data_IF_915757506192
#
_entry.id   IF_915757506192
#
_cell.length_a   1.000
_cell.length_b   1.000
_cell.length_c   1.000
_cell.angle_alpha   90.00
_cell.angle_beta   90.00
_cell.angle_gamma   90.00
#
_symmetry.space_group_name_H-M   'P 1'
#
loop_
_entity.id
_entity.type
_entity.pdbx_description
1 polymer ?
#
# COMPACT_ATOMS: atom_id res chain seq x y z
N UNK A 1 13.13 -12.55 13.98
CA UNK A 1 11.56 -13.02 12.73
C UNK A 1 11.11 -11.74 12.60
N UNK A 2 10.77 -11.42 11.47
CA UNK A 2 10.64 -10.31 10.45
C UNK A 2 9.05 -10.09 10.56
N UNK A 3 8.98 -8.71 10.80
CA UNK A 3 7.76 -7.75 10.47
C UNK A 3 7.25 -7.34 9.03
N UNK A 4 6.28 -6.72 8.87
CA UNK A 4 5.98 -5.98 7.81
C UNK A 4 5.50 -4.67 8.17
N UNK A 5 5.86 -3.81 8.97
CA UNK A 5 5.63 -2.62 9.04
C UNK A 5 5.82 -1.64 7.82
N UNK A 6 7.14 -1.26 7.59
CA UNK A 6 7.39 -0.67 6.50
C UNK A 6 8.61 -1.29 5.66
N UNK A 7 9.05 -1.06 4.58
CA UNK A 7 10.65 -1.55 4.00
C UNK A 7 11.70 -1.57 3.82
N UNK A 8 11.81 -1.01 5.26
CA UNK A 8 13.04 -0.79 6.06
C UNK A 8 13.77 -1.62 6.24
N UNK A 9 13.72 -2.66 7.28
CA UNK A 9 14.04 -3.60 7.79
C UNK A 9 14.49 -5.09 6.47
N UNK A 10 13.80 -4.50 4.82
CA UNK A 10 13.81 -5.22 4.27
C UNK A 10 15.01 -5.28 3.03
N UNK A 11 15.72 -5.98 2.68
CA UNK A 11 16.86 -6.18 1.57
C UNK A 11 15.77 -5.74 0.41
N UNK A 12 16.59 -5.14 -0.85
CA UNK A 12 15.96 -5.10 -2.24
C UNK A 12 15.98 -6.46 -2.72
N UNK A 13 17.02 -7.76 -2.70
CA UNK A 13 16.97 -8.85 -2.70
C UNK A 13 15.51 -9.83 -2.30
N UNK A 14 15.20 -9.40 -0.90
CA UNK A 14 14.43 -10.25 -0.70
C UNK A 14 13.18 -9.66 -1.36
N UNK A 15 13.14 -8.16 -1.47
CA UNK A 15 11.88 -7.39 -1.88
C UNK A 15 11.61 -8.02 -3.21
N UNK A 16 12.62 -8.08 -3.77
CA UNK A 16 12.56 -8.77 -5.49
C UNK A 16 12.17 -10.36 -5.57
N UNK A 17 12.56 -10.90 -4.23
CA UNK A 17 12.21 -12.40 -4.38
C UNK A 17 10.64 -12.52 -4.00
N UNK A 18 10.58 -11.98 -2.83
CA UNK A 18 8.69 -12.06 -2.63
C UNK A 18 7.77 -11.41 -3.82
N UNK A 19 8.22 -10.57 -4.66
CA UNK A 19 7.46 -10.03 -5.80
C UNK A 19 7.46 -10.97 -7.03
N UNK A 20 8.62 -11.65 -7.32
CA UNK A 20 8.90 -12.64 -8.04
C UNK A 20 8.07 -13.61 -7.73
N UNK A 21 8.21 -14.36 -6.61
CA UNK A 21 7.47 -15.81 -5.84
C UNK A 21 5.81 -14.98 -5.53
N UNK A 22 5.28 -14.12 -5.82
CA UNK A 22 3.81 -13.60 -5.75
C UNK A 22 3.67 -13.72 -7.17
N UNK A 23 4.29 -13.54 -8.31
CA UNK A 23 4.30 -13.59 -9.68
C UNK A 23 4.17 -14.95 -9.75
N UNK A 24 5.20 -15.63 -9.48
CA UNK A 24 4.98 -16.75 -9.90
C UNK A 24 3.75 -17.71 -9.61
N UNK A 25 3.79 -17.98 -8.04
CA UNK A 25 2.07 -18.31 -7.61
C UNK A 25 0.92 -17.74 -8.43
N UNK A 26 0.93 -16.53 -8.86
CA UNK A 26 -0.38 -16.14 -9.60
C UNK A 26 -0.50 -16.56 -10.61
N UNK A 27 0.30 -17.09 -11.79
CA UNK A 27 0.85 -17.44 -13.07
C UNK A 27 0.29 -19.26 -12.80
N UNK A 28 0.98 -19.95 -11.65
CA UNK A 28 0.96 -21.56 -11.47
C UNK A 28 0.32 -22.02 -10.03
N UNK A 29 -1.03 -20.71 -9.90
CA UNK A 29 -1.74 -20.86 -8.48
C UNK A 29 -2.11 -22.73 -7.72
N UNK A 30 -2.32 -23.44 -8.95
CA UNK A 30 -2.29 -25.01 -8.80
C UNK A 30 -1.19 -25.88 -7.88
N UNK A 31 0.16 -24.93 -8.26
CA UNK A 31 1.00 -25.81 -8.21
C UNK A 31 1.70 -25.45 -6.14
N UNK A 32 0.85 -24.05 -6.16
CA UNK A 32 1.26 -23.64 -4.77
C UNK A 32 -0.21 -23.77 -3.70
N UNK A 33 -1.25 -24.29 -3.96
CA UNK A 33 -2.36 -24.43 -3.57
C UNK A 33 -2.02 -25.04 -1.74
N UNK A 34 -1.29 -25.57 -1.58
CA UNK A 34 -0.57 -26.17 -0.17
C UNK A 34 0.61 -26.03 0.62
N UNK A 35 1.21 -24.80 -0.21
CA UNK A 35 2.52 -24.29 0.61
C UNK A 35 2.23 -24.36 1.92
N UNK A 36 1.01 -23.73 2.52
CA UNK A 36 0.84 -23.23 3.66
C UNK A 36 -0.45 -24.03 4.65
N UNK A 37 -0.46 -25.12 4.02
CA UNK A 37 -1.28 -25.77 4.84
C UNK A 37 -1.44 -26.39 5.83
N UNK A 38 -2.27 -26.12 7.03
CA UNK A 38 -2.47 -26.10 8.11
C UNK A 38 -2.22 -25.01 8.97
N UNK A 39 -1.33 -23.90 8.54
CA UNK A 39 -0.85 -22.18 8.47
C UNK A 39 -2.03 -21.53 8.90
N UNK A 40 -2.10 -20.60 10.09
CA UNK A 40 -2.90 -19.60 10.56
C UNK A 40 -3.00 -18.28 10.11
N UNK A 41 -3.49 -17.64 9.71
CA UNK A 41 -3.06 -16.06 9.65
C UNK A 41 -4.31 -15.58 10.54
N UNK A 42 -4.39 -14.71 11.66
CA UNK A 42 -5.53 -14.12 12.21
C UNK A 42 -4.97 -12.50 11.83
N UNK A 43 -6.49 -11.79 11.63
CA UNK A 43 -6.59 -10.60 10.88
C UNK A 43 -7.47 -9.75 11.57
N UNK A 44 -6.98 -8.45 12.22
CA UNK A 44 -8.20 -8.07 12.92
C UNK A 44 -8.04 -6.25 12.34
N UNK A 45 -9.21 -5.94 12.40
CA UNK A 45 -9.40 -4.54 11.72
C UNK A 45 -9.94 -3.80 12.63
N UNK A 46 -9.70 -2.81 12.74
CA UNK A 46 -9.86 -1.13 13.97
C UNK A 46 -10.49 -0.56 12.40
N UNK A 47 -10.41 -0.35 11.27
CA UNK A 47 -11.01 0.24 9.99
C UNK A 47 -11.48 -0.89 8.93
N UNK A 48 -12.39 -0.14 8.43
CA UNK A 48 -13.30 -1.49 7.68
C UNK A 48 -12.40 -1.10 5.92
N UNK A 49 -12.29 -2.34 5.63
CA UNK A 49 -12.00 -2.47 4.30
C UNK A 49 -12.46 -3.88 3.59
N UNK A 50 -13.04 -3.97 2.19
CA UNK A 50 -13.35 -4.75 1.80
C UNK A 50 -11.75 -5.59 0.47
N UNK A 51 -10.88 -4.74 0.21
CA UNK A 51 -9.69 -4.91 -0.58
C UNK A 51 -9.20 -6.18 0.63
N UNK A 52 -8.68 -5.19 1.92
CA UNK A 52 -7.83 -5.67 2.76
C UNK A 52 -8.21 -7.17 3.06
N UNK A 53 -9.41 -7.23 2.99
CA UNK A 53 -9.98 -8.40 4.21
C UNK A 53 -9.93 -9.43 3.10
N UNK A 54 -10.69 -9.04 1.38
CA UNK A 54 -10.61 -9.97 0.60
C UNK A 54 -9.55 -10.92 0.57
N UNK A 55 -8.41 -9.86 -0.07
CA UNK A 55 -7.16 -10.04 -0.51
C UNK A 55 -6.45 -10.70 0.55
N UNK A 56 -6.54 -10.90 1.73
CA UNK A 56 -5.89 -11.92 2.77
C UNK A 56 -6.84 -13.36 3.09
N UNK A 57 -8.07 -12.80 3.09
CA UNK A 57 -8.76 -14.20 2.93
C UNK A 57 -8.61 -14.87 1.97
N UNK A 58 -8.61 -14.62 0.88
CA UNK A 58 -9.15 -15.43 -0.36
C UNK A 58 -7.30 -16.41 -0.42
N UNK A 59 -6.42 -14.96 -0.39
CA UNK A 59 -5.05 -15.20 -0.85
C UNK A 59 -4.32 -16.21 0.64
N UNK A 60 -4.88 -16.42 1.60
CA UNK A 60 -4.41 -17.41 2.45
C UNK A 60 -4.74 -18.90 2.12
N UNK A 61 -6.07 -18.66 2.16
CA UNK A 61 -7.30 -19.99 1.39
C UNK A 61 -6.44 -20.74 0.29
N UNK A 62 -6.03 -19.54 -0.82
CA UNK A 62 -5.93 -20.30 -1.94
C UNK A 62 -4.38 -20.91 -1.75
N UNK A 63 -3.43 -20.67 -0.48
CA UNK A 63 -2.27 -21.14 -0.82
C UNK A 63 -2.94 -22.58 0.64
N UNK A 64 -3.57 -22.69 1.03
CA UNK A 64 -4.16 -23.78 1.52
C UNK A 64 -3.95 -23.71 3.11
N UNK A 65 -3.75 -22.63 3.68
CA UNK A 65 -3.47 -21.79 4.96
C UNK A 65 -5.89 -21.64 5.75
N UNK A 66 -5.65 -20.81 6.10
CA UNK A 66 -7.09 -20.78 7.11
C UNK A 66 -6.41 -19.03 7.71
N UNK A 67 -7.68 -17.92 7.04
CA UNK A 67 -7.96 -17.00 7.40
C UNK A 67 -8.22 -16.74 8.99
N UNK A 68 -9.03 -15.83 10.25
CA UNK A 68 -9.33 -15.67 11.11
C UNK A 68 -9.62 -14.30 11.25
N UNK A 69 -11.02 -13.66 10.83
CA UNK A 69 -11.15 -12.56 10.87
C UNK A 69 -12.01 -12.23 12.09
N UNK A 70 -11.60 -10.93 12.35
CA UNK A 70 -11.90 -10.46 13.80
C UNK A 70 -12.18 -8.92 13.50
N UNK A 71 -13.25 -8.10 14.13
CA UNK A 71 -13.28 -6.57 14.12
C UNK A 71 -12.45 -6.49 15.65
N UNK A 72 -11.97 -5.35 15.84
CA UNK A 72 -11.44 -4.48 16.63
C UNK A 72 -12.53 -4.11 18.27
N UNK A 73 -13.60 -4.06 17.82
CA UNK A 73 -14.69 -3.54 18.15
C UNK A 73 -15.33 -4.70 19.39
N UNK A 74 -15.34 -6.09 18.20
CA UNK A 74 -15.72 -7.18 18.95
C UNK A 74 -14.78 -8.01 19.38
N UNK A 75 -13.69 -7.52 19.77
CA UNK A 75 -12.45 -8.36 20.70
C UNK A 75 -12.11 -7.50 21.77
N UNK A 76 -11.63 -8.69 22.75
CA UNK A 76 -10.63 -8.03 24.04
C UNK A 76 -9.33 -7.40 23.98
N UNK A 77 -9.12 -7.37 23.01
CA UNK A 77 -7.95 -6.18 22.83
C UNK A 77 -9.11 -4.54 23.16
N UNK A 78 -10.06 -4.53 23.29
CA UNK A 78 -10.83 -3.32 23.48
C UNK A 78 -11.23 -3.05 24.95
N UNK A 79 -10.94 -4.19 25.75
CA UNK A 79 -10.82 -3.94 27.21
C UNK A 79 -9.72 -4.64 28.05
N UNK A 80 -8.90 -5.65 27.09
CA UNK A 80 -7.73 -6.62 27.93
C UNK A 80 -6.08 -5.14 27.85
N UNK A 81 -5.55 -6.04 28.38
CA UNK A 81 -4.42 -5.77 28.15
C UNK A 81 -2.87 -5.93 26.83
N UNK A 82 -2.95 -4.81 26.01
CA UNK A 82 -2.51 -5.52 24.48
C UNK A 82 -0.88 -6.51 24.92
N UNK A 83 -0.04 -6.43 25.41
CA UNK A 83 0.61 -7.36 25.16
C UNK A 83 0.39 -8.90 25.45
N UNK A 84 -0.69 -8.95 26.61
CA UNK A 84 -1.16 -10.65 27.08
C UNK A 84 -2.44 -11.02 25.99
N UNK A 85 -3.07 -10.19 25.45
CA UNK A 85 -3.83 -10.58 24.54
C UNK A 85 -3.11 -10.85 22.71
N UNK A 86 -2.11 -9.73 22.44
CA UNK A 86 -1.19 -10.17 21.57
C UNK A 86 -0.18 -11.56 22.02
N UNK A 87 0.02 -12.07 22.46
CA UNK A 87 0.56 -13.24 23.32
C UNK A 87 -0.05 -14.35 23.40
N UNK A 88 -1.44 -14.38 24.05
CA UNK A 88 -2.29 -15.41 23.62
C UNK A 88 -2.81 -15.73 21.84
N UNK A 89 -3.29 -14.39 21.16
CA UNK A 89 -3.26 -15.16 20.28
C UNK A 89 -1.90 -15.21 18.93
N UNK A 90 -0.42 -14.95 19.62
CA UNK A 90 0.12 -15.92 18.92
C UNK A 90 0.59 -17.55 19.16
N UNK A 91 -0.18 -17.93 20.50
CA UNK A 91 0.11 -19.51 20.42
C UNK A 91 -0.86 -19.58 19.53
N UNK A 92 -1.88 -19.18 18.97
CA UNK A 92 -3.07 -20.29 17.79
C UNK A 92 -2.34 -19.70 16.62
N UNK A 93 -2.24 -19.15 16.29
CA UNK A 93 -1.88 -18.47 14.66
C UNK A 93 -0.60 -18.26 14.34
N UNK A 94 -0.05 -18.05 13.27
CA UNK A 94 1.25 -18.48 12.56
C UNK A 94 1.66 -16.87 11.89
N UNK A 95 0.77 -16.19 11.95
CA UNK A 95 1.05 -14.70 11.34
C UNK A 95 -0.51 -14.08 12.10
N UNK A 96 -0.42 -12.96 12.11
CA UNK A 96 -1.41 -11.71 12.22
C UNK A 96 -0.86 -10.41 11.35
N UNK A 97 -2.33 -10.22 10.74
CA UNK A 97 -2.17 -9.00 9.81
C UNK A 97 -3.42 -7.85 10.60
N UNK A 98 -2.96 -6.94 10.95
CA UNK A 98 -3.57 -5.22 11.57
C UNK A 98 -3.55 -4.47 10.95
N UNK A 99 -5.16 -3.66 10.51
CA UNK A 99 -5.69 -3.05 10.09
C UNK A 99 -6.12 -1.79 11.28
N UNK A 100 -5.04 -0.60 11.85
CA UNK A 100 -5.52 -0.01 12.68
C UNK A 100 -5.07 1.22 11.91
N UNK A 101 -5.45 2.36 13.44
CA UNK A 101 -5.59 3.73 13.15
C UNK A 101 -4.78 4.17 13.55
N UNK A 102 -3.70 3.62 14.14
CA UNK A 102 -2.13 4.60 14.88
C UNK A 102 -1.04 3.50 14.12
N UNK A 103 -0.38 3.92 13.83
CA UNK A 103 1.20 3.13 13.77
C UNK A 103 1.62 2.92 15.28
N UNK A 104 1.61 3.47 16.33
CA UNK A 104 1.40 3.48 17.95
C UNK A 104 0.91 1.74 18.17
N UNK A 105 -0.32 1.64 17.56
CA UNK A 105 -1.23 0.10 17.46
C UNK A 105 -0.20 -1.07 17.21
N UNK A 106 0.09 -0.71 15.66
CA UNK A 106 0.79 -1.65 14.56
C UNK A 106 2.46 -1.77 15.56
N UNK A 107 3.24 -1.02 15.96
CA UNK A 107 4.32 -1.23 17.03
C UNK A 107 4.29 -2.01 17.79
N UNK A 108 2.91 -1.76 18.82
CA UNK A 108 2.61 -2.37 19.95
C UNK A 108 2.54 -3.90 19.93
N UNK A 109 1.41 -4.81 18.88
CA UNK A 109 1.55 -5.72 18.34
C UNK A 109 3.01 -6.06 17.74
N UNK A 110 3.89 -5.45 16.98
CA UNK A 110 4.79 -6.28 16.40
C UNK A 110 6.04 -6.54 17.86
N UNK A 111 5.75 -5.45 19.04
CA UNK A 111 7.05 -5.39 19.92
C UNK A 111 6.30 -6.82 21.17
N UNK A 112 4.98 -7.06 20.87
CA UNK A 112 5.20 -8.44 21.56
C UNK A 112 5.10 -9.71 21.21
N UNK A 113 4.58 -9.21 20.09
CA UNK A 113 4.12 -10.67 19.06
C UNK A 113 5.33 -11.55 18.79
N UNK A 114 5.42 -12.81 19.21
CA UNK A 114 6.12 -14.24 19.02
C UNK A 114 5.73 -14.90 17.43
N UNK A 115 4.78 -14.08 16.53
CA UNK A 115 4.75 -14.89 15.11
C UNK A 115 5.25 -13.36 14.19
N UNK A 116 4.95 -13.56 13.02
CA UNK A 116 4.76 -12.22 12.37
C UNK A 116 3.93 -11.30 12.02
N UNK A 117 3.64 -10.36 12.11
CA UNK A 117 3.06 -9.55 12.02
C UNK A 117 2.72 -8.56 10.79
N UNK A 118 2.35 -8.35 10.33
CA UNK A 118 1.65 -7.62 9.00
C UNK A 118 1.30 -6.49 8.89
N UNK A 119 1.24 -5.42 8.99
CA UNK A 119 0.61 -3.64 8.71
C UNK A 119 -0.44 -3.78 7.92
N UNK A 120 -1.33 -4.47 7.86
CA UNK A 120 -2.52 -3.91 6.96
C UNK A 120 -3.02 -2.54 6.18
N UNK A 121 -2.66 -1.76 7.05
CA UNK A 121 -2.54 -0.24 7.06
C UNK A 121 -2.75 0.37 7.99
N UNK A 122 -2.35 1.31 8.21
CA UNK A 122 -2.28 2.32 9.53
C UNK A 122 -2.01 3.90 8.91
N UNK A 123 -2.18 4.94 10.18
CA UNK A 123 -1.74 6.37 9.77
C UNK A 123 -0.28 6.55 8.87
N UNK A 124 0.66 5.91 9.05
CA UNK A 124 2.22 5.98 8.74
C UNK A 124 2.39 5.18 7.42
N UNK A 125 2.37 3.92 7.50
CA UNK A 125 2.71 2.95 6.09
C UNK A 125 1.12 1.77 5.77
N UNK A 126 0.93 1.58 4.52
CA UNK A 126 0.15 0.83 3.82
C UNK A 126 1.20 -0.18 2.90
N UNK A 127 2.45 -0.89 3.57
CA UNK A 127 3.20 -1.36 2.67
C UNK A 127 2.53 -2.78 1.81
N UNK A 128 1.01 -3.39 2.48
CA UNK A 128 0.48 -4.41 1.12
C UNK A 128 0.24 -4.04 0.34
N UNK A 129 0.01 -2.16 -0.05
CA UNK A 129 -0.24 -1.29 -1.18
C UNK A 129 0.82 -1.52 -2.00
N UNK A 130 1.38 -0.86 -1.88
CA UNK A 130 2.99 -0.86 -2.48
C UNK A 130 3.60 -2.08 -3.09
N UNK A 131 3.54 -3.17 -2.43
CA UNK A 131 3.70 -4.37 -2.88
C UNK A 131 2.75 -4.49 -4.04
N UNK A 132 1.66 -4.04 -3.98
CA UNK A 132 0.79 -4.34 -4.96
C UNK A 132 0.85 -3.74 -6.74
N UNK A 133 1.43 -2.40 -5.69
CA UNK A 133 1.98 -1.32 -6.88
C UNK A 133 2.97 -2.22 -7.46
N UNK A 134 4.20 -1.91 -6.79
CA UNK A 134 5.53 -2.88 -7.40
C UNK A 134 5.26 -3.65 -8.27
N UNK A 135 4.33 -4.81 -7.71
CA UNK A 135 3.93 -5.99 -8.61
C UNK A 135 3.20 -5.47 -10.01
N UNK A 136 2.31 -4.93 -10.24
CA UNK A 136 1.82 -4.30 -11.07
C UNK A 136 3.03 -3.39 -11.65
N UNK A 137 3.67 -2.72 -11.49
CA UNK A 137 4.73 -2.16 -12.09
C UNK A 137 5.28 -3.31 -12.90
N UNK A 138 6.14 -3.84 -12.11
CA UNK A 138 6.80 -5.03 -12.55
C UNK A 138 6.40 -6.05 -13.98
N UNK A 139 5.08 -6.25 -13.48
CA UNK A 139 3.90 -7.24 -15.09
C UNK A 139 3.87 -6.12 -16.08
N UNK A 140 3.93 -4.92 -15.60
CA UNK A 140 3.57 -3.90 -16.91
C UNK A 140 4.70 -3.94 -17.51
N UNK A 141 5.96 -3.71 -16.84
CA UNK A 141 7.26 -3.05 -17.93
C UNK A 141 8.24 -3.81 -17.61
N UNK A 142 8.24 -4.77 -17.30
CA UNK A 142 9.12 -5.86 -17.56
C UNK A 142 10.58 -5.71 -16.12
N UNK A 143 10.46 -4.67 -15.62
CA UNK A 143 11.29 -4.63 -14.43
C UNK A 143 11.32 -3.54 -13.58
N UNK A 144 12.06 -3.49 -11.99
CA UNK A 144 11.43 -3.12 -10.80
C UNK A 144 12.02 -1.68 -11.03
N UNK A 145 12.71 -0.97 -11.34
CA UNK A 145 13.58 0.22 -11.42
C UNK A 145 12.40 1.11 -12.03
N UNK A 146 11.14 1.30 -12.14
CA UNK A 146 9.89 2.22 -12.11
C UNK A 146 10.04 3.78 -11.76
N UNK A 147 9.98 4.75 -13.05
CA UNK A 147 10.11 6.02 -12.39
C UNK A 147 8.39 5.91 -12.27
N UNK A 148 8.08 6.72 -11.10
CA UNK A 148 6.35 6.87 -10.56
C UNK A 148 6.42 8.25 -10.39
N UNK A 149 5.05 8.97 -10.87
CA UNK A 149 4.95 10.39 -10.13
C UNK A 149 3.81 10.26 -9.40
N UNK A 150 3.95 10.76 -7.85
CA UNK A 150 2.89 10.83 -7.27
C UNK A 150 2.35 12.05 -7.19
N UNK A 151 0.88 12.08 -7.12
CA UNK A 151 0.31 14.02 -7.12
C UNK A 151 -1.24 13.63 -6.67
N UNK A 152 -1.08 14.01 -5.12
CA UNK A 152 -2.05 13.71 -4.29
C UNK A 152 -1.85 14.54 -2.74
N UNK A 153 -2.01 14.20 -1.75
CA UNK A 153 -1.85 14.26 -0.66
C UNK A 153 -0.55 13.23 0.07
N UNK A 154 0.73 13.99 0.69
CA UNK A 154 1.11 13.19 1.10
C UNK A 154 0.48 12.54 2.68
N UNK A 155 0.79 11.44 2.63
CA UNK A 155 -0.40 9.95 3.73
C UNK A 155 0.66 8.98 3.41
N UNK A 156 0.23 8.03 4.34
CA UNK A 156 0.89 6.70 4.34
C UNK A 156 0.89 5.45 3.35
N UNK A 157 0.30 5.82 2.33
CA UNK A 157 0.46 5.61 0.79
C UNK A 157 1.74 5.40 -0.09
N UNK A 158 1.65 6.89 -0.05
CA UNK A 158 2.79 8.07 -0.41
C UNK A 158 3.93 7.20 0.52
N UNK A 159 4.10 7.35 1.55
CA UNK A 159 5.34 7.14 2.48
C UNK A 159 5.65 5.67 2.17
N UNK A 160 4.62 4.60 1.72
CA UNK A 160 5.47 3.46 1.47
C UNK A 160 5.79 3.12 0.19
N UNK A 161 5.08 4.00 -0.73
CA UNK A 161 5.48 3.68 -2.11
C UNK A 161 6.42 4.80 -2.52
N UNK A 162 7.21 5.66 -1.87
CA UNK A 162 8.25 6.33 -1.79
C UNK A 162 9.35 5.57 -1.00
N UNK A 163 8.76 4.69 -0.40
CA UNK A 163 10.01 3.85 0.17
C UNK A 163 10.51 2.80 -0.54
N UNK A 164 9.30 1.75 -1.21
CA UNK A 164 9.66 0.83 -1.92
C UNK A 164 10.11 1.23 -3.58
N UNK A 165 9.97 1.99 -4.06
CA UNK A 165 10.26 2.72 -5.53
C UNK A 165 11.63 2.98 -5.28
N UNK A 166 12.26 4.02 -4.41
CA UNK A 166 13.72 4.26 -4.60
C UNK A 166 14.64 3.28 -3.42
N UNK A 167 14.01 2.07 -2.60
CA UNK A 167 14.83 1.00 -2.12
C UNK A 167 14.85 -0.40 -3.62
N UNK A 168 13.74 -0.26 -4.74
CA UNK A 168 14.46 -1.09 -5.78
C UNK A 168 14.90 -0.30 -6.84
N UNK A 169 15.33 0.89 -6.70
CA UNK A 169 16.34 1.25 -7.54
C UNK A 169 15.62 1.81 -8.49
N UNK A 170 14.22 2.43 -8.64
CA UNK A 170 13.22 2.91 -9.18
C UNK A 170 13.59 4.59 -9.06
N UNK A 171 12.39 5.44 -9.91
CA UNK A 171 12.89 7.15 -9.63
C UNK A 171 11.29 7.77 -8.71
N UNK A 172 11.20 8.22 -7.71
CA UNK A 172 9.58 8.78 -6.94
C UNK A 172 10.17 9.93 -7.15
N UNK A 173 8.80 10.85 -7.86
CA UNK A 173 8.57 12.10 -8.14
C UNK A 173 7.06 12.30 -7.42
N UNK A 174 6.99 13.53 -6.63
CA UNK A 174 6.23 13.83 -5.12
C UNK A 174 5.82 14.76 -5.79
N UNK A 175 4.70 15.11 -5.82
CA UNK A 175 3.71 16.27 -6.22
C UNK A 175 2.56 16.03 -5.42
N UNK A 176 3.08 16.82 -3.92
CA UNK A 176 2.19 16.76 -2.48
C UNK A 176 1.79 17.69 -1.89
N UNK A 177 0.87 18.74 -2.94
CA UNK A 177 0.30 20.46 -2.23
C UNK A 177 0.21 20.33 -0.66
N UNK A 178 -0.86 18.97 -0.02
CA UNK A 178 -1.17 18.56 1.11
C UNK A 178 -0.77 17.49 1.58
N UNK A 179 0.00 17.94 3.11
CA UNK A 179 0.21 16.47 4.04
C UNK A 179 -1.18 16.12 5.28
N UNK A 180 -1.17 15.31 5.18
CA UNK A 180 -1.52 14.28 5.86
C UNK A 180 -1.18 14.39 7.41
N UNK A 181 -1.47 13.80 8.69
CA UNK A 181 -0.25 13.70 10.02
C UNK A 181 0.14 12.30 9.66
N UNK A 182 1.70 11.83 9.43
CA UNK A 182 1.99 10.30 9.68
C UNK A 182 2.52 10.66 10.39
N UNK A 183 3.14 9.72 11.22
CA UNK A 183 3.86 9.15 11.83
C UNK A 183 5.73 8.58 11.61
N UNK A 184 5.77 9.40 10.32
CA UNK A 184 7.62 8.84 9.68
C UNK A 184 8.39 9.43 10.75
N UNK A 185 9.65 9.06 10.38
CA UNK A 185 10.66 9.34 11.42
C UNK A 185 11.35 10.21 10.78
N UNK A 186 11.43 11.55 12.11
CA UNK A 186 11.74 13.30 11.36
C UNK A 186 12.81 13.21 10.14
N UNK A 187 13.62 11.95 10.20
CA UNK A 187 14.86 12.15 8.72
C UNK A 187 14.33 11.52 7.68
N UNK A 188 12.91 10.96 7.56
CA UNK A 188 12.27 9.74 6.29
C UNK A 188 12.64 10.14 5.11
N UNK A 189 12.15 11.91 4.82
CA UNK A 189 12.22 11.83 3.24
C UNK A 189 13.39 12.51 3.03
N UNK A 190 14.42 12.82 3.94
CA UNK A 190 15.95 13.05 3.93
C UNK A 190 16.93 12.02 3.57
N UNK A 191 16.50 10.24 4.23
CA UNK A 191 17.26 9.60 3.73
C UNK A 191 16.76 9.09 2.32
N UNK A 192 15.72 8.99 1.88
CA UNK A 192 15.25 9.04 0.42
C UNK A 192 15.63 9.82 -0.46
N UNK A 193 15.52 11.22 -0.12
CA UNK A 193 16.65 12.21 -1.11
C UNK A 193 17.74 11.74 -1.08
N UNK A 194 18.67 10.92 -0.03
CA UNK A 194 20.34 11.12 0.22
C UNK A 194 20.28 9.88 -1.19
N UNK A 195 19.80 8.62 -1.30
CA UNK A 195 19.41 7.08 -2.80
C UNK A 195 19.17 8.50 -3.75
N UNK A 196 19.12 9.20 -3.98
CA UNK A 196 19.45 9.89 -5.79
C UNK A 196 17.93 9.49 -6.19
N UNK A 197 17.48 8.63 -5.23
CA UNK A 197 16.43 8.08 -6.02
C UNK A 197 14.70 9.00 -5.69
N UNK A 198 14.84 9.82 -4.96
CA UNK A 198 13.38 10.57 -4.82
C UNK A 198 13.59 12.04 -4.45
N UNK A 199 12.81 12.65 -5.02
CA UNK A 199 12.30 14.12 -5.61
C UNK A 199 10.66 14.75 -5.16
N UNK A 200 11.08 15.86 -4.45
CA UNK A 200 9.66 16.49 -4.59
C UNK A 200 9.73 17.60 -5.54
N UNK A 201 8.51 17.81 -6.31
CA UNK A 201 8.05 18.74 -7.41
C UNK A 201 7.59 19.81 -6.59
N UNK A 202 7.78 20.89 -7.10
CA UNK A 202 7.57 22.37 -6.64
C UNK A 202 6.26 22.69 -6.96
N UNK A 203 5.19 23.15 -5.90
CA UNK A 203 4.20 22.87 -5.76
C UNK A 203 3.45 23.67 -6.70
N UNK A 204 4.27 24.41 -7.45
CA UNK A 204 4.50 26.00 -7.98
C UNK A 204 4.67 25.85 -9.63
N UNK A 205 4.83 24.51 -10.02
CA UNK A 205 5.59 23.58 -11.04
C UNK A 205 4.62 24.27 -11.92
N UNK A 206 4.71 24.79 -13.26
CA UNK A 206 4.07 24.96 -14.76
C UNK A 206 3.72 23.92 -14.91
N UNK A 207 2.36 23.78 -15.59
CA UNK A 207 1.46 22.64 -16.24
C UNK A 207 2.40 22.12 -17.49
N UNK A 208 3.14 23.07 -18.32
CA UNK A 208 3.84 22.20 -19.09
C UNK A 208 5.14 21.69 -19.04
N UNK A 209 5.64 22.07 -17.55
CA UNK A 209 6.77 21.20 -17.16
C UNK A 209 6.36 19.94 -16.49
N UNK A 210 4.96 20.00 -15.69
CA UNK A 210 4.65 18.96 -15.43
C UNK A 210 3.75 17.67 -16.15
N UNK A 211 3.71 18.15 -17.47
CA UNK A 211 3.17 17.22 -18.93
C UNK A 211 4.87 16.96 -19.27
N UNK A 212 5.91 17.11 -18.61
CA UNK A 212 7.05 17.15 -19.49
C UNK A 212 7.51 15.61 -18.45
N UNK A 213 7.19 15.98 -17.14
CA UNK A 213 7.68 14.93 -16.33
C UNK A 213 6.36 13.18 -16.31
N UNK A 214 5.06 14.14 -16.47
CA UNK A 214 4.39 12.61 -17.26
C UNK A 214 4.71 12.02 -18.08
N UNK A 215 5.48 12.38 -18.87
CA UNK A 215 5.32 11.80 -20.25
C UNK A 215 7.13 11.23 -20.29
N UNK A 216 7.80 11.50 -18.99
CA UNK A 216 9.09 10.88 -18.73
C UNK A 216 8.96 9.50 -17.54
N UNK A 217 7.93 9.59 -16.77
CA UNK A 217 7.34 8.02 -16.11
C UNK A 217 6.74 7.35 -16.65
N UNK A 218 6.79 5.77 -16.01
CA UNK A 218 6.11 5.14 -16.00
C UNK A 218 4.73 5.04 -15.65
N UNK A 219 4.36 5.41 -14.81
CA UNK A 219 3.21 5.98 -13.97
C UNK A 219 2.95 6.98 -12.75
N UNK A 220 1.93 7.65 -13.57
CA UNK A 220 1.24 8.96 -12.43
C UNK A 220 0.06 7.93 -11.60
N UNK A 221 0.85 8.04 -10.02
CA UNK A 221 -0.15 7.79 -8.77
C UNK A 221 -0.82 8.64 -8.18
N UNK A 222 -2.02 8.34 -8.27
CA UNK A 222 -2.98 9.16 -6.77
C UNK A 222 -3.75 8.28 -6.21
N UNK A 223 -4.28 8.99 -4.76
CA UNK A 223 -5.14 8.59 -3.92
C UNK A 223 -5.57 9.60 -3.74
N UNK A 224 -7.29 9.03 -2.91
CA UNK A 224 -8.19 9.93 -2.38
C UNK A 224 -7.56 10.90 -0.91
N UNK A 225 -7.59 12.74 -1.72
CA UNK A 225 -7.42 13.61 -1.11
C UNK A 225 -7.80 13.54 0.46
N UNK A 226 -8.72 13.12 0.69
CA UNK A 226 -9.73 12.81 1.68
C UNK A 226 -9.80 11.40 2.40
N UNK A 227 -9.40 11.15 3.51
CA UNK A 227 -9.72 10.01 4.67
C UNK A 227 -10.91 9.72 4.53
N UNK A 228 -10.91 8.44 4.21
CA UNK A 228 -12.10 7.96 3.76
C UNK A 228 -12.90 7.78 5.01
N UNK A 229 -12.63 7.71 6.09
CA UNK A 229 -12.96 8.59 7.79
C UNK A 229 -13.94 9.66 7.81
N UNK A 230 -13.46 10.52 6.98
CA UNK A 230 -13.99 11.99 7.02
C UNK A 230 -14.84 12.43 5.82
N UNK A 231 -14.78 11.45 4.62
CA UNK A 231 -15.53 11.94 3.48
C UNK A 231 -16.72 12.01 4.03
N UNK A 232 -17.89 11.45 4.35
CA UNK A 232 -19.36 10.99 4.68
C UNK A 232 -19.64 12.02 5.69
N UNK A 233 -18.10 12.15 6.49
CA UNK A 233 -18.51 12.80 7.99
C UNK A 233 -19.24 14.67 7.77
N UNK A 234 -20.59 14.59 8.29
CA UNK A 234 -21.06 15.77 8.46
C UNK A 234 -20.00 17.06 8.98
N UNK A 235 -19.77 16.31 9.98
CA UNK A 235 -18.78 17.69 11.12
C UNK A 235 -17.23 18.18 10.43
N UNK A 236 -16.90 17.44 9.50
CA UNK A 236 -15.92 17.67 8.32
C UNK A 236 -16.00 18.03 7.11
N UNK A 237 -17.53 18.29 6.20
CA UNK A 237 -17.77 19.17 5.54
C UNK A 237 -16.79 20.26 4.90
N UNK A 238 -16.43 21.16 6.07
CA UNK A 238 -16.28 22.45 5.55
C UNK A 238 -14.57 22.13 5.44
N UNK A 239 -13.80 21.36 6.23
CA UNK A 239 -12.46 21.02 5.71
C UNK A 239 -12.30 20.29 5.00
N UNK A 240 -13.21 19.20 4.53
CA UNK A 240 -13.59 18.67 3.38
C UNK A 240 -13.31 18.99 2.06
N UNK A 241 -13.97 20.86 2.23
CA UNK A 241 -14.30 21.54 0.72
C UNK A 241 -13.08 22.27 0.67
N UNK A 242 -12.24 22.83 1.73
CA UNK A 242 -11.13 23.32 1.52
C UNK A 242 -10.31 22.71 1.28
N UNK A 243 -9.75 21.29 1.85
CA UNK A 243 -8.91 20.91 0.89
C UNK A 243 -9.04 19.73 -0.48
N UNK A 244 -10.35 20.00 -0.91
CA UNK A 244 -10.73 19.63 -2.04
C UNK A 244 -10.51 20.86 -3.07
N UNK A 245 -10.92 22.17 -2.82
CA UNK A 245 -10.63 23.59 -3.45
C UNK A 245 -9.30 23.70 -3.67
N UNK A 246 -8.08 23.59 -2.56
CA UNK A 246 -6.70 23.45 -2.92
C UNK A 246 -6.21 22.33 -3.42
N UNK A 247 -6.87 21.13 -3.89
CA UNK A 247 -5.65 19.79 -4.74
C UNK A 247 -6.57 20.10 -6.08
N UNK A 248 -7.84 20.47 -6.09
CA UNK A 248 -8.64 20.73 -7.37
C UNK A 248 -7.17 21.34 -8.79
N UNK A 249 -6.32 22.26 -8.64
CA UNK A 249 -5.13 22.38 -9.57
C UNK A 249 -3.83 21.45 -10.03
N UNK A 250 -4.68 20.32 -9.17
CA UNK A 250 -3.61 18.90 -9.35
C UNK A 250 -4.16 17.61 -10.02
N UNK A 251 -5.37 18.02 -10.36
CA UNK A 251 -6.55 16.87 -10.59
C UNK A 251 -5.69 16.05 -12.10
N UNK A 252 -5.87 15.00 -11.77
CA UNK A 252 -5.48 14.21 -13.08
C UNK A 252 -6.56 13.99 -14.40
N UNK A 253 -6.31 15.49 -15.59
CA UNK A 253 -7.25 15.56 -16.26
C UNK A 253 -6.70 14.81 -17.80
N UNK A 254 -7.33 14.65 -18.47
CA UNK A 254 -7.49 14.41 -19.70
C UNK A 254 -6.05 15.17 -20.52
N UNK A 255 -6.22 16.61 -20.20
CA UNK A 255 -5.08 18.05 -20.89
C UNK A 255 -3.76 17.79 -20.06
N UNK A 256 -3.93 16.92 -18.32
CA UNK A 256 -2.09 16.67 -18.52
C UNK A 256 -2.16 15.19 -18.95
N UNK A 257 -2.69 13.88 -19.50
CA UNK A 257 -2.47 12.94 -20.04
C UNK A 257 -2.48 12.89 -21.71
N UNK A 258 -2.38 14.01 -21.85
CA UNK A 258 -2.43 14.12 -23.01
C UNK A 258 -1.18 13.81 -23.84
N UNK A 259 -1.05 12.91 -24.77
CA UNK A 259 -0.18 12.79 -25.89
C UNK A 259 0.95 11.44 -24.89
N UNK A 260 0.53 11.00 -23.78
CA UNK A 260 1.36 9.96 -23.30
C UNK A 260 0.50 8.45 -22.98
N UNK A 261 1.44 7.46 -23.02
CA UNK A 261 0.55 6.03 -22.90
C UNK A 261 1.24 5.89 -21.31
N UNK A 262 1.28 6.75 -20.25
CA UNK A 262 1.69 6.84 -19.17
C UNK A 262 0.66 5.80 -18.49
N UNK A 263 0.57 4.84 -17.27
CA UNK A 263 -0.42 4.14 -16.55
C UNK A 263 -1.27 5.75 -15.49
N UNK A 264 -2.08 4.77 -15.10
CA UNK A 264 -2.65 5.87 -14.29
C UNK A 264 -3.00 4.97 -13.07
N UNK A 265 -2.59 5.12 -11.74
CA UNK A 265 -2.97 4.24 -10.70
C UNK A 265 -3.62 4.84 -9.51
N UNK A 266 -4.43 3.68 -8.76
CA UNK A 266 -5.11 4.47 -7.69
C UNK A 266 -5.35 3.27 -6.74
N UNK A 267 -5.10 3.98 -5.27
CA UNK A 267 -5.09 2.88 -4.07
C UNK A 267 -6.85 2.40 -3.96
N UNK A 268 -7.82 3.68 -5.01
CA UNK A 268 -8.74 2.92 -4.32
C UNK A 268 -9.27 3.27 -2.95
N UNK A 269 -11.10 3.79 -2.57
CA UNK A 269 -12.01 3.79 -3.14
C UNK A 269 -11.90 5.38 -4.55
N UNK A 270 -11.67 5.76 -5.79
CA UNK A 270 -11.94 6.48 -6.32
C UNK A 270 -12.66 7.56 -6.40
N UNK A 271 -12.50 8.83 -6.55
CA UNK A 271 -14.01 9.65 -6.26
C UNK A 271 -13.63 10.83 -7.55
N UNK A 272 -14.42 10.33 -8.58
CA UNK A 272 -14.43 10.99 -10.46
C UNK A 272 -14.56 12.72 -10.14
N UNK A 273 -13.86 13.66 -10.54
CA UNK A 273 -14.27 14.94 -10.47
C UNK A 273 -13.18 15.46 -9.03
N UNK A 274 -12.74 14.70 -8.67
CA UNK A 274 -12.19 15.15 -7.26
C UNK A 274 -10.45 14.82 -8.00
N UNK A 275 -9.89 13.85 -7.31
CA UNK A 275 -8.14 13.48 -7.90
C UNK A 275 -8.20 13.30 -9.12
N UNK A 276 -9.36 12.45 -10.09
CA UNK A 276 -9.02 12.31 -11.26
C UNK A 276 -10.31 12.45 -12.12
N UNK A 277 -10.17 12.87 -13.44
CA UNK A 277 -11.49 12.98 -13.61
C UNK A 277 -12.09 11.66 -14.32
N UNK A 278 -13.50 11.78 -14.97
CA UNK A 278 -14.24 10.75 -14.90
C UNK A 278 -13.57 9.88 -16.01
N UNK A 279 -13.22 10.22 -17.70
CA UNK A 279 -12.63 9.97 -18.44
C UNK A 279 -11.12 9.39 -18.73
N UNK A 280 -10.44 9.77 -17.79
CA UNK A 280 -9.17 9.68 -17.50
C UNK A 280 -9.30 8.20 -16.27
N UNK A 281 -10.28 8.10 -15.63
CA UNK A 281 -10.64 7.25 -14.77
C UNK A 281 -11.05 5.85 -15.73
N UNK A 282 -11.95 6.31 -16.45
CA UNK A 282 -12.64 5.18 -17.65
C UNK A 282 -11.45 4.47 -18.20
N UNK A 283 -10.42 5.53 -18.87
CA UNK A 283 -9.96 5.09 -19.68
C UNK A 283 -8.05 4.04 -19.11
N UNK A 284 -8.50 4.13 -17.43
CA UNK A 284 -7.09 3.74 -16.82
C UNK A 284 -7.89 2.27 -16.32
N UNK A 285 -9.05 2.35 -15.96
CA UNK A 285 -9.71 2.01 -15.03
C UNK A 285 -8.96 0.33 -14.95
N UNK A 286 -9.00 -0.71 -16.22
CA UNK A 286 -8.33 -2.18 -16.01
C UNK A 286 -6.94 -2.00 -15.31
N UNK A 287 -6.17 -0.83 -15.86
CA UNK A 287 -4.93 -0.77 -14.86
C UNK A 287 -4.98 -0.61 -13.86
N UNK A 288 -6.26 -0.33 -12.64
CA UNK A 288 -6.41 0.44 -11.63
C UNK A 288 -7.07 -1.40 -11.22
N UNK A 289 -7.82 -1.79 -11.71
CA UNK A 289 -8.14 -2.84 -10.94
C UNK A 289 -6.83 -4.03 -11.10
N UNK A 290 -6.38 -4.26 -12.32
CA UNK A 290 -4.60 -5.24 -12.10
C UNK A 290 -4.18 -4.64 -10.40
N UNK A 291 -3.98 -3.56 -10.46
CA UNK A 291 -3.43 -2.94 -9.26
C UNK A 291 -4.29 -3.22 -8.09
N UNK A 292 -5.61 -3.21 -7.87
CA UNK A 292 -6.09 -3.80 -6.79
C UNK A 292 -6.11 -5.13 -6.36
N UNK A 293 -6.31 -5.83 -7.79
CA UNK A 293 -6.23 -7.36 -7.84
C UNK A 293 -4.77 -7.73 -7.21
N UNK A 294 -3.79 -7.04 -7.59
CA UNK A 294 -2.65 -7.81 -7.31
C UNK A 294 -1.90 -7.76 -5.89
N UNK A 295 -3.09 -6.83 -5.02
CA UNK A 295 -3.00 -6.95 -3.58
C UNK A 295 -2.89 -8.82 -2.86
N UNK A 296 -4.01 -9.46 -4.11
CA UNK A 296 -4.40 -10.05 -3.17
C UNK A 296 -2.58 -11.33 -3.65
N UNK A 297 -2.08 -11.34 -4.92
CA UNK A 297 -1.25 -12.14 -5.07
C UNK A 297 0.33 -11.26 -4.53
N UNK A 298 0.29 -9.64 -4.28
CA UNK A 298 1.83 -9.48 -3.61
C UNK A 298 1.57 -10.33 -2.00
N UNK A 299 0.54 -9.71 -1.59
CA UNK A 299 0.20 -10.52 -0.26
C UNK A 299 0.17 -12.20 0.12
N UNK A 300 -0.03 -12.84 -1.21
CA UNK A 300 0.52 -14.58 -1.28
C UNK A 300 2.03 -14.55 -0.90
N UNK A 301 2.87 -13.73 -1.68
CA UNK A 301 3.82 -14.01 -1.33
C UNK A 301 4.68 -13.77 -0.20
N UNK A 302 4.28 -12.35 0.46
CA UNK A 302 4.48 -11.93 1.35
C UNK A 302 4.74 -12.95 2.83
N UNK A 303 3.02 -13.35 2.34
CA UNK A 303 2.32 -14.26 3.97
C UNK A 303 3.56 -15.63 3.67
N UNK A 304 3.79 -16.40 2.44
CA UNK A 304 4.33 -17.33 2.42
C UNK A 304 6.20 -16.86 2.65
N UNK A 305 6.85 -16.12 2.66
CA UNK A 305 7.59 -15.68 3.00
C UNK A 305 8.12 -15.31 4.20
N UNK A 306 6.81 -14.66 5.33
CA UNK A 306 7.26 -14.29 6.46
C UNK A 306 6.93 -15.47 7.22
N UNK A 307 5.84 -16.42 6.89
CA UNK A 307 5.60 -18.00 7.89
C UNK A 307 6.71 -18.39 7.33
N UNK A 308 7.25 -18.86 6.40
CA UNK A 308 8.46 -20.54 5.91
C UNK A 308 9.27 -19.72 6.07
N UNK A 309 9.81 -18.35 6.17
CA UNK A 309 11.14 -18.20 5.89
C UNK A 309 11.60 -18.45 4.67
N UNK A 310 11.18 -18.71 3.80
CA UNK A 310 11.55 -18.81 2.15
C UNK A 310 11.06 -17.92 1.19
N UNK A 311 11.85 -17.78 -0.06
CA UNK A 311 11.63 -17.46 -1.53
C UNK A 311 11.95 -18.73 -2.52
N UNK A 312 12.69 -19.50 -2.27
CA UNK A 312 12.54 -20.64 -3.00
C UNK A 312 11.60 -21.94 -3.39
N UNK A 313 10.81 -21.45 -3.84
CA UNK A 313 9.67 -22.80 -4.01
C UNK A 313 9.52 -22.87 -5.53
#
# INVERSE_FOLDING_TARGET
MKHANSFADYTTDELKGILLLAEKIKQHQDDYGHILDGKKLYTLFEKTSNRTYLSFSIGMEELGGKAYNQLWKDSNFTIGDLMSEVKYVCRNVDCIMGRFKKAETTEGFMKNATVPVINGCDNTFHPTQALADMLTLYEKTGHFEAKVLYIGAKNNTYNSLSEIVTKMGGMMYGLTPFSQITNVPADFYDKLTATGHYKELPTDISKEDLKKVVADVDCVYTDTWVDMEFFTNPDYAEKKNQIINMMMPYQIDAALMEGTDTMVFHDMPIHPGYEITQDVMEKHLETILDEAENRRHAEKGLLVYLITGKLDW
#
